data_IF_330408237353
#
_entry.id   IF_330408237353
#
_cell.length_a   1.000
_cell.length_b   1.000
_cell.length_c   1.000
_cell.angle_alpha   90.00
_cell.angle_beta   90.00
_cell.angle_gamma   90.00
#
_symmetry.space_group_name_H-M   'P 1'
#
loop_
_entity.id
_entity.type
_entity.pdbx_description
1 polymer ?
#
# COMPACT_ATOMS: atom_id res chain seq x y z
N UNK A 1 -17.36 13.55 2.89
CA UNK A 1 -15.78 13.19 3.05
C UNK A 1 -15.66 13.92 4.32
N UNK A 2 -15.07 12.57 5.00
CA UNK A 2 -14.03 12.85 6.53
C UNK A 2 -12.96 14.06 6.05
N UNK A 3 -12.78 15.40 6.89
CA UNK A 3 -12.27 15.81 6.84
C UNK A 3 -10.21 15.26 6.59
N UNK A 4 -9.79 16.06 6.01
CA UNK A 4 -7.93 15.24 5.79
C UNK A 4 -7.50 15.20 7.02
N UNK A 5 -7.63 16.20 8.99
CA UNK A 5 -7.15 15.72 9.92
C UNK A 5 -7.84 14.60 10.06
N UNK A 6 -9.22 14.48 10.23
CA UNK A 6 -9.95 12.98 10.28
C UNK A 6 -9.35 11.81 10.02
N UNK A 7 -9.24 11.91 8.48
CA UNK A 7 -8.15 10.91 7.90
C UNK A 7 -7.22 10.55 8.47
N UNK A 8 -6.02 11.62 8.92
CA UNK A 8 -4.90 11.40 9.53
C UNK A 8 -5.15 11.10 10.81
N UNK A 9 -6.05 11.53 11.72
CA UNK A 9 -5.77 10.97 12.99
C UNK A 9 -6.49 9.53 13.14
N UNK A 10 -6.85 8.89 11.70
CA UNK A 10 -7.38 7.59 11.91
C UNK A 10 -6.47 6.82 11.20
N UNK A 11 -5.45 7.10 10.58
CA UNK A 11 -4.30 6.31 9.97
C UNK A 11 -3.32 6.48 11.07
N UNK A 12 -3.06 7.61 12.02
CA UNK A 12 -2.03 7.31 13.04
C UNK A 12 -3.01 6.74 14.74
N UNK A 13 -4.01 6.10 14.08
CA UNK A 13 -4.50 5.29 15.00
C UNK A 13 -3.92 3.73 14.52
N UNK A 14 -4.10 3.41 13.18
CA UNK A 14 -4.28 2.62 12.99
C UNK A 14 -2.67 2.09 12.54
N UNK A 15 -1.73 2.89 12.30
CA UNK A 15 -0.57 2.94 12.14
C UNK A 15 0.28 1.67 13.46
N UNK A 16 -0.65 2.25 14.56
CA UNK A 16 0.02 2.04 16.23
C UNK A 16 -0.85 0.31 16.38
N UNK A 17 -1.74 0.01 15.71
CA UNK A 17 -2.29 -1.64 15.47
C UNK A 17 -1.18 -1.93 14.51
N UNK A 18 -0.74 -1.48 13.33
CA UNK A 18 0.04 -2.22 11.99
C UNK A 18 0.94 -2.84 12.78
N UNK A 19 1.67 -1.97 13.46
CA UNK A 19 3.10 -1.53 14.04
C UNK A 19 2.89 -3.18 15.09
N UNK A 20 1.84 -3.77 15.73
CA UNK A 20 1.93 -4.96 16.82
C UNK A 20 1.08 -6.17 15.89
N UNK A 21 1.29 -6.00 14.65
CA UNK A 21 0.83 -7.42 14.00
C UNK A 21 1.99 -8.14 13.25
N UNK A 22 1.80 -9.15 14.01
CA UNK A 22 2.82 -10.73 13.89
C UNK A 22 3.35 -10.21 12.45
N UNK A 23 4.30 -10.91 12.14
CA UNK A 23 4.99 -10.61 10.06
C UNK A 23 3.92 -11.29 9.19
N UNK A 24 3.89 -12.39 10.15
CA UNK A 24 2.98 -14.14 9.43
C UNK A 24 1.62 -13.05 8.65
N UNK A 25 1.21 -12.78 9.74
CA UNK A 25 -0.29 -11.67 9.52
C UNK A 25 -0.36 -10.35 8.72
N UNK A 26 0.99 -9.86 8.37
CA UNK A 26 1.26 -9.11 7.62
C UNK A 26 1.25 -9.84 6.53
N UNK A 27 2.13 -10.46 5.84
CA UNK A 27 2.14 -11.49 4.72
C UNK A 27 0.86 -12.27 4.34
N UNK A 28 0.05 -12.87 5.16
CA UNK A 28 -1.35 -12.95 4.73
C UNK A 28 -2.19 -11.99 4.14
N UNK A 29 -2.66 -10.82 4.94
CA UNK A 29 -3.11 -9.46 4.10
C UNK A 29 -2.44 -9.42 3.06
N UNK A 30 -1.16 -9.68 2.76
CA UNK A 30 -0.53 -9.34 1.10
C UNK A 30 -0.62 -9.92 0.14
N UNK A 31 -1.02 -11.30 0.62
CA UNK A 31 -1.04 -12.50 -0.70
C UNK A 31 -2.90 -12.89 -0.71
N UNK A 32 -3.54 -12.43 0.34
CA UNK A 32 -5.03 -11.92 0.15
C UNK A 32 -5.04 -10.85 -0.86
N UNK A 33 -4.35 -9.63 -1.03
CA UNK A 33 -4.80 -8.48 -1.48
C UNK A 33 -4.18 -8.81 -3.06
N UNK A 34 -2.89 -9.81 -2.81
CA UNK A 34 -2.58 -10.17 -4.32
C UNK A 34 -3.26 -10.95 -5.20
N UNK A 35 -4.01 -12.30 -4.51
CA UNK A 35 -5.06 -12.76 -5.27
C UNK A 35 -6.13 -12.34 -5.56
N UNK A 36 -6.91 -11.26 -4.93
CA UNK A 36 -8.16 -10.30 -4.85
C UNK A 36 -8.05 -9.74 -6.00
N UNK A 37 -6.80 -9.05 -6.19
CA UNK A 37 -6.58 -8.01 -7.25
C UNK A 37 -6.94 -8.92 -8.90
N UNK A 38 -5.85 -9.84 -8.68
CA UNK A 38 -6.18 -11.04 -9.46
C UNK A 38 -7.88 -11.87 -10.34
N UNK A 39 -8.57 -11.57 -9.13
CA UNK A 39 -9.83 -12.27 -9.11
C UNK A 39 -10.77 -10.69 -9.00
N UNK A 40 -10.72 -9.95 -9.19
CA UNK A 40 -11.34 -8.66 -9.36
C UNK A 40 -11.10 -7.78 -10.56
N UNK A 41 -10.05 -8.71 -11.58
CA UNK A 41 -9.62 -8.18 -12.55
C UNK A 41 -10.55 -7.63 -13.70
N UNK A 42 -11.69 -8.21 -14.00
CA UNK A 42 -12.33 -7.49 -15.17
C UNK A 42 -13.15 -6.19 -14.42
N UNK A 43 -13.47 -6.19 -13.12
CA UNK A 43 -13.89 -5.23 -12.56
C UNK A 43 -12.69 -3.58 -12.23
N UNK A 44 -11.27 -4.30 -11.85
CA UNK A 44 -10.58 -2.88 -12.29
C UNK A 44 -10.57 -2.86 -13.51
N UNK A 45 -10.57 -3.65 -14.76
CA UNK A 45 -10.33 -2.77 -16.13
C UNK A 45 -11.25 -2.55 -16.83
N UNK A 46 -12.68 -2.60 -16.34
CA UNK A 46 -13.76 -1.67 -16.37
C UNK A 46 -13.70 -0.13 -15.60
N UNK A 47 -13.40 -0.50 -14.49
CA UNK A 47 -13.10 1.14 -13.16
C UNK A 47 -12.01 1.70 -14.27
N UNK A 48 -11.00 1.49 -15.01
CA UNK A 48 -9.99 1.96 -16.06
C UNK A 48 -10.46 2.41 -17.16
N UNK A 49 -10.95 1.83 -17.85
CA UNK A 49 -11.50 2.11 -19.13
C UNK A 49 -12.50 3.47 -18.99
N UNK A 50 -13.31 3.77 -17.96
CA UNK A 50 -14.05 4.96 -17.65
C UNK A 50 -12.81 5.86 -17.67
N UNK A 51 -11.92 5.87 -16.64
CA UNK A 51 -11.07 6.75 -16.75
C UNK A 51 -10.12 7.25 -17.58
N UNK A 52 -9.96 6.28 -18.52
CA UNK A 52 -9.00 6.55 -19.82
C UNK A 52 -10.08 7.19 -20.45
N UNK A 53 -11.11 6.99 -20.99
CA UNK A 53 -12.11 7.98 -21.24
C UNK A 53 -12.37 8.91 -21.18
N UNK A 54 -12.52 9.25 -19.50
CA UNK A 54 -12.28 10.68 -19.22
C UNK A 54 -11.26 11.74 -19.17
N UNK A 55 -10.16 10.74 -19.27
CA UNK A 55 -8.71 11.02 -19.52
C UNK A 55 -8.42 11.95 -20.72
N UNK A 56 -8.93 11.05 -21.76
CA UNK A 56 -8.38 10.87 -23.48
C UNK A 56 -9.46 12.39 -23.40
N UNK A 57 -11.14 12.54 -23.33
CA UNK A 57 -11.87 13.48 -23.47
C UNK A 57 -11.45 14.88 -22.43
N UNK A 58 -10.76 14.84 -21.58
CA UNK A 58 -9.92 16.12 -20.89
C UNK A 58 -8.82 16.36 -21.43
N UNK A 59 -8.05 15.65 -22.49
CA UNK A 59 -6.97 16.14 -23.27
C UNK A 59 -5.61 15.71 -22.99
N UNK A 60 -5.32 14.73 -21.66
CA UNK A 60 -4.68 14.37 -21.19
C UNK A 60 -3.58 13.58 -22.16
N UNK A 61 -1.98 14.01 -22.35
CA UNK A 61 -0.84 14.10 -22.88
C UNK A 61 -0.81 12.23 -23.00
N UNK A 62 -0.65 11.65 -24.34
CA UNK A 62 -0.88 10.63 -24.10
C UNK A 62 0.11 9.24 -23.60
N UNK A 63 1.30 10.50 -23.10
CA UNK A 63 3.05 9.85 -22.04
C UNK A 63 1.84 9.68 -20.84
N UNK A 64 0.76 10.35 -19.92
CA UNK A 64 0.48 9.96 -18.90
C UNK A 64 -1.13 8.77 -19.19
N UNK A 65 -1.67 8.77 -20.41
CA UNK A 65 -2.21 8.10 -20.32
C UNK A 65 -2.10 6.56 -20.29
N UNK A 66 -0.69 6.44 -21.38
CA UNK A 66 0.30 5.23 -21.08
C UNK A 66 0.34 4.51 -19.60
N UNK A 67 0.74 6.00 -18.75
CA UNK A 67 0.79 5.30 -17.35
C UNK A 67 -0.56 4.82 -16.31
N UNK A 68 -1.90 5.83 -16.70
CA UNK A 68 -2.50 5.53 -16.21
C UNK A 68 -3.60 4.06 -16.72
N UNK A 69 -3.03 3.43 -17.84
CA UNK A 69 -3.60 2.54 -18.65
C UNK A 69 -3.10 1.18 -17.63
N UNK A 70 -3.82 0.42 -17.16
CA UNK A 70 -4.35 -1.05 -16.45
C UNK A 70 -4.57 -1.99 -17.80
N UNK A 71 -3.79 -3.69 -17.52
CA UNK A 71 -4.07 -4.13 -18.33
C UNK A 71 -3.84 -5.46 -17.31
N UNK A 72 -4.99 -6.76 -18.23
CA UNK A 72 -4.44 -7.66 -17.58
C UNK A 72 -3.08 -8.50 -17.07
N UNK A 73 -2.06 -7.92 -17.87
CA UNK A 73 -0.67 -8.25 -17.47
C UNK A 73 0.14 -6.87 -16.69
N UNK A 74 -0.49 -5.73 -16.21
CA UNK A 74 -0.07 -4.86 -15.42
C UNK A 74 -0.60 -5.38 -14.20
N UNK A 75 -2.23 -5.90 -14.19
CA UNK A 75 -2.49 -6.66 -12.60
C UNK A 75 -1.90 -7.78 -12.68
N UNK A 76 -1.70 -8.87 -13.32
CA UNK A 76 -0.50 -9.57 -13.00
C UNK A 76 0.75 -9.13 -12.30
N UNK A 77 1.39 -8.34 -12.91
CA UNK A 77 2.27 -7.95 -12.29
C UNK A 77 2.35 -7.39 -10.99
N UNK A 78 1.61 -6.48 -10.58
CA UNK A 78 0.59 -5.83 -9.62
C UNK A 78 0.80 -6.74 -8.16
N UNK A 79 -0.05 -7.93 -8.38
CA UNK A 79 -0.18 -8.94 -7.86
C UNK A 79 1.19 -9.72 -7.70
N UNK A 80 2.11 -9.94 -8.67
CA UNK A 80 3.25 -10.48 -8.63
C UNK A 80 3.98 -9.85 -7.34
N UNK A 81 4.22 -8.47 -8.11
CA UNK A 81 4.92 -7.31 -7.03
C UNK A 81 4.59 -7.33 -5.21
N UNK A 82 3.29 -7.49 -5.27
CA UNK A 82 2.65 -7.97 -3.74
C UNK A 82 2.86 -9.16 -3.04
N UNK A 83 3.05 -10.42 -3.71
CA UNK A 83 3.63 -11.51 -3.60
C UNK A 83 4.95 -11.49 -2.85
N UNK A 84 5.64 -10.86 -4.11
CA UNK A 84 7.15 -10.68 -3.89
C UNK A 84 7.27 -9.52 -2.43
N UNK A 85 6.68 -8.46 -2.11
CA UNK A 85 6.88 -8.14 -0.90
C UNK A 85 5.99 -8.74 -0.05
N UNK A 86 5.48 -9.24 0.05
CA UNK A 86 4.84 -10.53 1.44
C UNK A 86 5.88 -11.63 1.97
N UNK A 87 6.56 -12.02 0.80
CA UNK A 87 7.65 -13.28 1.19
C UNK A 87 9.44 -12.30 1.59
N UNK A 88 8.75 -10.50 1.67
CA UNK A 88 10.40 -10.38 2.02
C UNK A 88 10.58 -10.68 3.71
N UNK A 89 11.71 -9.83 4.32
CA UNK A 89 11.57 -10.33 5.76
C UNK A 89 11.03 -9.23 6.81
N UNK A 90 10.37 -9.50 7.54
CA UNK A 90 9.77 -8.47 8.24
C UNK A 90 10.94 -7.33 8.92
N UNK A 91 10.91 -5.99 8.43
CA UNK A 91 12.12 -5.01 8.90
C UNK A 91 11.70 -4.63 10.58
N UNK A 92 10.41 -5.08 10.98
CA UNK A 92 10.16 -4.00 11.87
C UNK A 92 10.54 -5.00 13.01
N UNK A 93 10.70 -4.77 14.58
CA UNK A 93 11.08 -5.16 15.87
C UNK A 93 12.47 -5.89 15.20
N UNK A 94 13.26 -5.56 14.62
CA UNK A 94 14.62 -6.42 14.81
C UNK A 94 16.03 -5.42 15.24
N UNK A 95 16.67 -6.72 16.32
CA UNK A 95 17.55 -5.95 16.78
C UNK A 95 18.97 -5.62 15.79
N UNK A 96 19.36 -4.29 15.53
CA UNK A 96 20.25 -4.24 14.46
C UNK A 96 21.57 -3.93 15.11
N UNK A 97 21.75 -3.49 16.83
CA UNK A 97 23.04 -3.24 17.53
C UNK A 97 22.62 -4.20 18.90
N UNK A 98 23.30 -4.95 19.56
CA UNK A 98 22.77 -4.98 20.70
C UNK A 98 24.15 -4.98 21.39
N UNK A 99 24.50 -4.27 22.74
CA UNK A 99 25.75 -4.30 23.87
C UNK A 99 25.62 -3.96 25.13
N UNK A 100 26.51 -4.34 25.94
CA UNK A 100 26.42 -3.79 27.25
C UNK A 100 27.63 -2.89 27.27
N UNK A 101 26.44 -2.19 28.35
CA UNK A 101 27.41 -0.64 29.00
C UNK A 101 28.29 -1.12 30.44
N UNK A 102 29.60 -1.56 29.66
CA UNK A 102 30.59 -2.00 31.49
C UNK A 102 30.28 -1.43 32.36
N UNK A 103 30.26 0.40 32.29
CA UNK A 103 30.65 0.76 33.85
C UNK A 103 29.02 0.99 34.78
N UNK A 104 27.71 1.19 33.75
CA UNK A 104 26.27 0.87 34.32
C UNK A 104 26.02 -0.32 34.59
N UNK A 105 26.21 -1.49 33.47
CA UNK A 105 25.86 -3.15 33.56
C UNK A 105 24.27 -2.76 33.09
N UNK A 106 24.21 -1.73 32.41
CA UNK A 106 23.13 -1.83 31.12
C UNK A 106 22.94 -2.85 30.21
N UNK A 107 21.76 -3.31 29.41
CA UNK A 107 22.05 -4.14 28.20
C UNK A 107 21.27 -3.15 27.48
N UNK A 108 21.97 -2.31 26.37
CA UNK A 108 21.31 -1.98 24.91
C UNK A 108 20.99 -2.33 24.04
N UNK A 109 20.02 -2.37 23.24
CA UNK A 109 19.81 -2.51 21.98
C UNK A 109 18.58 -1.25 21.29
N UNK A 110 19.48 -1.61 19.97
CA UNK A 110 18.88 -0.74 18.76
C UNK A 110 17.99 -1.36 17.86
N UNK A 111 16.86 -1.16 18.45
CA UNK A 111 15.84 -1.88 17.57
C UNK A 111 14.97 -1.50 16.23
N UNK A 112 14.84 -1.64 15.09
CA UNK A 112 13.68 -1.03 14.09
C UNK A 112 12.70 -0.92 14.51
N UNK A 113 12.36 0.38 14.19
CA UNK A 113 10.66 0.49 14.43
C UNK A 113 9.96 1.25 12.97
N UNK A 114 8.53 1.03 13.14
CA UNK A 114 8.33 2.06 11.94
C UNK A 114 8.10 2.83 11.80
N UNK A 115 8.20 4.08 10.66
CA UNK A 115 7.77 5.38 10.45
C UNK A 115 6.50 5.95 11.41
N UNK A 116 5.48 5.25 11.66
CA UNK A 116 4.12 5.63 11.42
C UNK A 116 3.27 5.89 10.17
N UNK A 117 2.87 6.99 10.12
CA UNK A 117 1.89 7.16 8.81
C UNK A 117 2.88 7.65 7.80
N UNK A 118 2.63 7.33 6.74
CA UNK A 118 3.50 7.64 5.21
C UNK A 118 2.31 8.44 4.36
N UNK A 119 2.34 9.50 3.97
CA UNK A 119 1.42 10.17 3.13
C UNK A 119 2.29 10.27 1.38
N UNK A 120 1.33 9.39 0.77
CA UNK A 120 2.23 9.24 -0.82
C UNK A 120 0.99 10.13 -2.08
N UNK A 121 1.74 10.74 -2.65
CA UNK A 121 1.06 11.63 -3.85
C UNK A 121 1.86 10.89 -4.62
N UNK A 122 1.07 10.80 -5.72
CA UNK A 122 0.89 10.60 -6.54
C UNK A 122 0.10 10.42 -8.28
N UNK A 123 0.55 10.60 -9.37
CA UNK A 123 0.05 11.22 -10.19
C UNK A 123 0.00 10.04 -11.76
N UNK A 124 -1.55 9.77 -12.39
CA UNK A 124 -1.36 8.63 -13.39
C UNK A 124 -0.94 7.77 -13.52
N UNK A 125 -1.14 6.99 -12.21
CA UNK A 125 -0.23 5.62 -11.96
C UNK A 125 -1.39 4.73 -10.87
N UNK A 126 -2.22 3.80 -11.50
CA UNK A 126 -3.16 3.55 -10.55
C UNK A 126 -2.16 1.87 -9.68
N UNK A 127 -1.58 1.79 -10.32
CA UNK A 127 -0.81 0.61 -9.59
C UNK A 127 0.16 0.98 -8.31
N UNK A 128 0.83 2.48 -8.17
CA UNK A 128 1.52 2.73 -7.11
C UNK A 128 0.34 2.42 -5.85
N UNK A 129 -0.97 2.93 -6.19
CA UNK A 129 -2.16 2.58 -5.01
C UNK A 129 -1.86 1.58 -4.36
N UNK A 130 -1.04 0.24 -4.85
CA UNK A 130 -0.93 -0.98 -4.36
C UNK A 130 0.29 -1.21 -3.83
N UNK A 131 0.92 -0.92 -5.02
CA UNK A 131 2.90 -1.02 -4.47
C UNK A 131 3.02 -0.63 -3.41
N UNK A 132 2.65 1.07 -3.24
CA UNK A 132 2.47 1.75 -1.98
C UNK A 132 1.84 1.34 -0.25
N UNK A 133 0.72 0.79 -1.06
CA UNK A 133 0.29 0.37 -0.01
C UNK A 133 1.39 -0.65 0.96
N UNK A 134 1.43 -1.92 0.08
CA UNK A 134 1.81 -3.32 0.58
C UNK A 134 3.47 -2.96 1.05
N UNK A 135 4.39 -2.44 0.31
CA UNK A 135 5.25 -1.55 0.95
C UNK A 135 5.16 -0.79 2.45
N UNK A 136 4.37 -0.19 2.87
CA UNK A 136 4.23 0.61 3.92
C UNK A 136 3.57 0.04 4.81
N UNK A 137 2.44 -1.11 4.47
CA UNK A 137 1.94 -1.83 5.73
C UNK A 137 2.80 -3.19 6.08
N UNK A 138 3.76 -3.70 5.05
CA UNK A 138 5.02 -4.72 5.55
C UNK A 138 5.64 -4.41 6.76
N UNK A 139 6.40 -2.97 6.18
CA UNK A 139 7.13 -1.91 7.14
C UNK A 139 6.35 -1.25 8.16
N UNK A 140 5.57 -1.71 8.61
CA UNK A 140 4.53 -1.28 9.59
C UNK A 140 3.82 -0.32 10.25
N UNK A 141 3.57 0.39 8.51
CA UNK A 141 3.55 1.47 8.60
C UNK A 141 1.31 1.84 8.14
N UNK A 142 1.13 2.78 8.75
CA UNK A 142 -0.03 3.18 8.09
C UNK A 142 0.35 4.00 6.77
N UNK A 143 -0.93 4.07 5.73
CA UNK A 143 -0.18 4.71 4.53
C UNK A 143 -1.85 5.52 4.06
N UNK A 144 -1.58 7.25 3.96
CA UNK A 144 -2.29 7.95 2.92
C UNK A 144 -2.11 8.47 1.70
N UNK A 145 -3.25 7.70 0.74
CA UNK A 145 -2.92 7.95 -0.52
C UNK A 145 -3.55 8.47 -1.58
N UNK A 146 -2.67 9.54 -2.19
CA UNK A 146 -3.21 11.10 -2.72
C UNK A 146 -3.00 10.55 -4.20
N UNK A 147 -3.99 9.59 -4.84
CA UNK A 147 -3.74 9.85 -6.09
C UNK A 147 -4.08 11.01 -7.11
N UNK A 148 -3.95 11.34 -8.05
CA UNK A 148 -4.27 12.19 -9.47
C UNK A 148 -5.79 11.59 -9.49
N UNK A 149 -6.64 12.78 -10.25
CA UNK A 149 -7.93 13.03 -10.42
C UNK A 149 -8.40 11.86 -11.36
N UNK A 150 -7.30 11.94 -12.64
CA UNK A 150 -7.68 11.12 -13.86
C UNK A 150 -7.08 9.35 -13.98
N UNK A 151 -7.17 9.04 -12.23
CA UNK A 151 -7.22 7.33 -12.16
C UNK A 151 -8.23 7.40 -10.96
N UNK A 152 -9.23 8.31 -11.06
CA UNK A 152 -10.26 8.25 -9.19
C UNK A 152 -10.63 7.02 -9.12
N UNK A 153 -11.27 6.60 -10.46
CA UNK A 153 -11.80 4.85 -10.40
C UNK A 153 -11.32 3.77 -9.47
N UNK A 154 -10.00 3.81 -10.84
CA UNK A 154 -9.12 2.91 -10.39
C UNK A 154 -8.31 2.67 -9.20
N UNK A 155 -8.12 4.12 -8.64
CA UNK A 155 -7.34 4.34 -7.37
C UNK A 155 -8.80 3.26 -6.12
N UNK A 156 -9.73 3.98 -6.54
CA UNK A 156 -10.74 3.79 -5.37
C UNK A 156 -10.95 2.14 -5.55
N UNK A 157 -11.16 1.31 -6.42
CA UNK A 157 -11.23 -0.06 -6.71
C UNK A 157 -10.46 -0.58 -5.78
N UNK A 158 -8.96 -0.38 -6.30
CA UNK A 158 -7.83 -0.84 -5.36
C UNK A 158 -7.05 -0.82 -4.34
N UNK A 159 -8.01 0.45 -4.09
CA UNK A 159 -8.18 0.85 -2.14
C UNK A 159 -9.30 0.13 -1.77
N UNK A 160 -10.34 -0.49 -2.63
CA UNK A 160 -11.37 -1.00 -1.95
C UNK A 160 -11.05 -2.32 -1.89
N UNK A 161 -10.32 -3.23 -2.66
CA UNK A 161 -9.82 -4.87 -2.85
C UNK A 161 -8.58 -4.52 -1.43
N UNK A 162 -7.70 -3.42 -1.00
CA UNK A 162 -6.73 -3.42 -0.37
C UNK A 162 -7.64 -3.53 1.13
N UNK A 163 -8.48 -3.02 1.06
CA UNK A 163 -9.66 -2.66 2.32
C UNK A 163 -10.47 -3.80 2.54
N UNK A 164 -10.89 -4.72 1.34
CA UNK A 164 -11.09 -6.09 1.73
C UNK A 164 -10.40 -6.89 2.69
N UNK A 165 -9.08 -6.91 1.88
CA UNK A 165 -8.16 -8.23 2.53
C UNK A 165 -7.57 -7.67 4.11
N UNK A 166 -7.89 -6.37 4.03
CA UNK A 166 -7.69 -5.86 5.78
C UNK A 166 -8.54 -6.36 6.74
N UNK A 167 -9.78 -6.93 5.88
CA UNK A 167 -11.07 -7.07 6.97
C UNK A 167 -11.19 -8.42 7.56
N UNK A 168 -10.43 -9.52 6.60
CA UNK A 168 -10.91 -10.69 6.17
C UNK A 168 -9.88 -11.36 7.62
N UNK A 169 -8.96 -10.20 7.84
CA UNK A 169 -7.06 -11.10 8.82
C UNK A 169 -7.47 -9.95 9.98
#
# INVERSE_FOLDING_TARGET
MQGIEQTARSAKNAARVIETLPGETKDAVLRSLADSIEQCAPDLLAANAEDMDAARAAGLQDSKLRRLELTGASLAQIAEGVRQIAVMQDPVNRVSKSWDVPVSGLHVERVRAPLGVIAMIYEARPGVTVDAFALCFKAGNACLLKGGREANRSNQALAGIARAALLEH
#
